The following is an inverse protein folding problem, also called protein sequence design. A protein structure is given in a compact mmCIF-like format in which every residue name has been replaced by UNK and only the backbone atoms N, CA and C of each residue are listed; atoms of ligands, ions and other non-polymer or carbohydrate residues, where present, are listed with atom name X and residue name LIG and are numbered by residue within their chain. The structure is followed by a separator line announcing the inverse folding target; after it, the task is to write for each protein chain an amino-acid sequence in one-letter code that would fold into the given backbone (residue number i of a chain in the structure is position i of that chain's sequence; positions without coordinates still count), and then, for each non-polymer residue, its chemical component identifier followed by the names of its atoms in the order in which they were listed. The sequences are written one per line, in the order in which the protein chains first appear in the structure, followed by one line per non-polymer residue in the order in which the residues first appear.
data_IF_762920048609
#
_entry.id   IF_762920048609
#
_cell.length_a   1.000
_cell.length_b   1.000
_cell.length_c   1.000
_cell.angle_alpha   90.00
_cell.angle_beta   90.00
_cell.angle_gamma   90.00
#
_symmetry.space_group_name_H-M   'P 1'
#
loop_
_entity.id
_entity.type
_entity.pdbx_description
1 polymer ?
#
# COMPACT_ATOMS: atom_id res chain seq x y z
N UNK A 1 -5.41 -1.40 -21.13
CA UNK A 1 -4.70 -0.72 -19.95
C UNK A 1 -5.77 -0.98 -19.00
N UNK A 2 -5.44 -1.65 -17.62
CA UNK A 2 -6.57 -1.92 -16.37
C UNK A 2 -6.13 -0.70 -15.60
N UNK A 3 -7.93 -0.67 -15.47
CA UNK A 3 -8.05 0.68 -14.52
C UNK A 3 -8.83 0.17 -13.12
N UNK A 4 -8.83 0.93 -12.02
CA UNK A 4 -9.01 0.20 -10.59
C UNK A 4 -10.39 1.65 -10.66
N UNK A 5 -11.32 1.25 -10.75
CA UNK A 5 -12.97 1.86 -10.77
C UNK A 5 -13.42 2.43 -9.72
N UNK A 6 -13.07 1.56 -8.48
CA UNK A 6 -13.94 1.69 -7.35
C UNK A 6 -12.98 1.54 -6.08
N UNK A 7 -12.95 2.35 -4.85
CA UNK A 7 -12.06 2.11 -3.87
C UNK A 7 -13.05 1.71 -2.82
N UNK A 8 -13.34 0.74 -2.10
CA UNK A 8 -14.10 0.37 -0.56
C UNK A 8 -13.30 0.27 0.73
N UNK A 9 -13.68 1.05 1.76
CA UNK A 9 -13.42 1.33 2.62
C UNK A 9 -13.63 0.68 3.52
N UNK A 10 -13.04 -0.65 4.29
CA UNK A 10 -13.95 -1.37 5.17
C UNK A 10 -13.18 -1.33 6.38
N UNK A 11 -13.05 -1.72 7.79
CA UNK A 11 -12.25 -2.25 8.87
C UNK A 11 -11.74 -3.18 9.07
N UNK A 12 -10.63 -3.79 9.69
CA UNK A 12 -10.36 -5.14 9.88
C UNK A 12 -9.26 -5.05 10.89
N UNK A 13 -8.46 -6.56 10.97
CA UNK A 13 -7.36 -6.39 12.00
C UNK A 13 -5.93 -7.01 11.34
N UNK A 14 -4.61 -6.03 11.27
CA UNK A 14 -3.43 -6.31 11.34
C UNK A 14 -2.72 -6.52 12.27
N UNK A 15 -2.23 -8.03 12.38
CA UNK A 15 -2.14 -8.66 13.93
C UNK A 15 -3.12 -7.94 14.98
N UNK A 16 -2.71 -7.61 16.23
CA UNK A 16 -3.55 -7.09 17.21
C UNK A 16 -4.49 -6.02 17.05
N UNK A 17 -3.90 -5.20 15.98
CA UNK A 17 -4.64 -3.87 16.00
C UNK A 17 -5.49 -3.29 14.89
N UNK A 18 -6.51 -2.66 15.20
CA UNK A 18 -7.73 -2.46 14.25
C UNK A 18 -7.23 -1.61 12.81
N UNK A 19 -7.05 -2.00 11.69
CA UNK A 19 -6.66 -1.48 10.27
C UNK A 19 -7.86 -0.95 9.19
N UNK A 20 -7.48 0.16 9.03
CA UNK A 20 -8.08 0.37 7.63
C UNK A 20 -7.85 -0.36 6.30
N UNK A 21 -9.03 -0.81 5.95
CA UNK A 21 -8.54 -2.09 4.62
C UNK A 21 -9.32 -0.92 3.32
N UNK A 22 -8.27 -0.24 2.41
CA UNK A 22 -8.72 -0.03 1.16
C UNK A 22 -9.16 -1.11 0.21
N UNK A 23 -9.73 -1.51 -0.52
CA UNK A 23 -10.18 -2.85 -1.32
C UNK A 23 -10.61 -2.10 -2.75
N UNK A 24 -10.44 -2.71 -3.17
CA UNK A 24 -10.24 -2.13 -4.84
C UNK A 24 -10.44 -3.11 -5.79
N UNK A 25 -11.20 -3.21 -6.83
CA UNK A 25 -11.18 -4.02 -7.85
C UNK A 25 -10.14 -4.97 -8.02
N UNK A 26 -10.11 -6.37 -8.48
CA UNK A 26 -9.02 -7.08 -8.99
C UNK A 26 -7.87 -7.58 -8.13
N UNK A 27 -8.44 -7.51 -6.61
CA UNK A 27 -7.66 -8.30 -5.74
C UNK A 27 -6.29 -7.06 -4.69
N UNK A 28 -6.52 -6.16 -5.32
CA UNK A 28 -5.30 -4.86 -4.89
C UNK A 28 -6.18 -4.26 -3.80
N UNK A 29 -5.47 -4.15 -2.48
CA UNK A 29 -5.63 -3.96 -1.21
C UNK A 29 -4.58 -3.05 -0.60
N UNK A 30 -4.84 -2.06 -0.23
CA UNK A 30 -4.24 -0.94 0.80
C UNK A 30 -4.61 -1.08 2.50
N UNK A 31 -3.65 -1.67 3.31
CA UNK A 31 -4.18 -2.18 4.38
C UNK A 31 -2.98 -0.71 5.43
N UNK A 32 -3.55 0.05 6.34
CA UNK A 32 -2.99 0.47 7.10
C UNK A 32 -3.46 1.10 8.04
N UNK A 33 -3.13 2.01 8.87
CA UNK A 33 -3.67 2.55 10.18
C UNK A 33 -3.95 4.35 9.89
N UNK A 34 -4.87 4.75 10.02
CA UNK A 34 -5.61 6.14 10.29
C UNK A 34 -4.86 7.05 11.36
N UNK A 35 -4.95 8.03 11.57
CA UNK A 35 -4.63 9.14 12.80
C UNK A 35 -4.95 10.55 12.02
N UNK A 36 -5.95 11.04 12.71
CA UNK A 36 -6.17 12.78 11.97
C UNK A 36 -6.43 12.47 10.56
N UNK A 37 -5.33 13.05 9.89
CA UNK A 37 -5.40 13.55 8.25
C UNK A 37 -4.26 12.97 7.57
N UNK A 38 -3.54 11.62 8.64
CA UNK A 38 -2.25 10.77 8.24
C UNK A 38 -2.47 9.05 8.01
N UNK A 39 -2.29 8.72 7.04
CA UNK A 39 -2.64 7.44 6.66
C UNK A 39 -0.95 6.43 6.41
N UNK A 40 -1.00 5.37 7.74
CA UNK A 40 0.50 4.48 7.48
C UNK A 40 -0.12 3.41 6.84
N UNK A 41 0.49 3.33 5.41
CA UNK A 41 0.47 2.03 4.69
C UNK A 41 1.59 1.26 5.26
N UNK A 42 0.85 -0.21 5.69
CA UNK A 42 1.71 -1.25 6.08
C UNK A 42 1.81 -2.49 5.31
N UNK A 43 0.44 -2.43 4.28
CA UNK A 43 0.83 -3.93 3.10
C UNK A 43 -0.12 -2.57 2.12
N UNK A 44 0.15 -3.07 1.05
CA UNK A 44 0.10 -3.12 -0.21
C UNK A 44 0.01 -4.35 -1.33
N UNK A 45 -1.29 -5.21 -1.63
CA UNK A 45 -1.37 -6.10 -2.03
C UNK A 45 -1.80 -6.00 -3.42
N UNK A 46 -1.34 -7.10 -4.54
CA UNK A 46 -1.87 -6.69 -6.12
C UNK A 46 -2.00 -8.14 -6.34
N UNK A 47 -3.49 -8.46 -6.11
CA UNK A 47 -4.46 -9.23 -6.01
C UNK A 47 -4.39 -10.43 -7.33
N UNK A 48 -3.64 -10.23 -8.53
CA UNK A 48 -4.03 -11.11 -9.52
C UNK A 48 -2.43 -11.02 -10.19
N UNK A 49 -1.87 -12.60 -10.56
CA UNK A 49 -0.82 -13.09 -10.76
C UNK A 49 -1.36 -13.08 -12.38
N UNK A 50 -0.62 -12.75 -13.42
CA UNK A 50 0.67 -12.03 -13.85
C UNK A 50 0.59 -10.51 -12.70
N UNK A 51 1.21 -10.06 -12.17
CA UNK A 51 1.82 -8.60 -11.66
C UNK A 51 1.01 -7.73 -12.32
N UNK A 52 0.07 -6.99 -12.36
CA UNK A 52 -0.41 -5.85 -13.48
C UNK A 52 0.47 -4.96 -13.15
N UNK A 53 1.33 -4.62 -13.96
CA UNK A 53 2.34 -2.99 -13.89
C UNK A 53 1.25 -1.64 -13.66
N UNK A 54 1.62 -0.94 -12.28
CA UNK A 54 0.91 0.01 -12.62
C UNK A 54 -0.44 -0.08 -11.68
N UNK A 55 -0.83 -1.25 -10.83
CA UNK A 55 -1.99 -1.39 -10.41
C UNK A 55 -1.68 -0.50 -8.50
N UNK A 56 -0.84 -0.55 -8.33
CA UNK A 56 -0.44 -0.02 -6.95
C UNK A 56 -0.23 1.66 -7.06
N UNK A 57 0.45 2.16 -8.45
CA UNK A 57 0.26 3.44 -8.67
C UNK A 57 -1.13 4.25 -8.62
N UNK A 58 -1.94 3.45 -9.34
CA UNK A 58 -3.30 4.01 -9.43
C UNK A 58 -4.13 3.61 -8.52
N UNK A 59 -3.78 2.87 -7.24
CA UNK A 59 -4.48 2.14 -5.82
C UNK A 59 -4.01 3.96 -5.14
N UNK A 60 -2.75 3.97 -4.78
CA UNK A 60 -2.08 5.39 -4.11
C UNK A 60 -2.60 6.68 -4.76
N UNK A 61 -2.82 6.53 -6.36
CA UNK A 61 -3.04 8.14 -6.71
C UNK A 61 -5.01 8.03 -6.29
N UNK A 62 -5.86 6.84 -6.15
CA UNK A 62 -7.05 6.76 -5.75
C UNK A 62 -7.31 7.45 -4.21
N UNK A 63 -5.97 6.60 -3.21
CA UNK A 63 -5.86 6.97 -2.05
C UNK A 63 -5.48 8.41 -1.65
N UNK A 64 -4.59 9.31 -2.42
CA UNK A 64 -4.13 10.10 -2.09
C UNK A 64 -4.85 11.68 -2.07
N UNK A 65 -5.68 11.56 -2.08
CA UNK A 65 -6.45 12.83 -1.94
C UNK A 65 -7.38 12.72 -0.33
N UNK A 66 -7.38 11.57 -0.12
CA UNK A 66 -8.06 11.70 1.29
C UNK A 66 -7.37 11.55 2.35
N UNK A 67 -6.01 11.92 2.52
CA UNK A 67 -5.14 11.92 3.21
C UNK A 67 -3.87 13.45 2.91
N UNK A 68 -3.72 14.32 4.26
CA UNK A 68 -2.71 15.02 3.84
C UNK A 68 -1.14 14.54 4.06
N UNK A 69 -0.86 13.53 4.67
CA UNK A 69 0.18 12.76 4.90
C UNK A 69 -0.53 11.09 4.84
N UNK A 70 0.48 11.03 3.69
CA UNK A 70 0.80 9.27 3.37
C UNK A 70 2.32 8.74 4.01
N UNK A 71 2.11 7.81 4.86
CA UNK A 71 3.47 6.94 4.83
C UNK A 71 3.91 5.69 4.85
N UNK A 72 4.94 4.77 4.52
CA UNK A 72 5.07 3.71 4.46
C UNK A 72 5.45 3.06 5.85
N UNK A 73 5.60 1.88 6.42
CA UNK A 73 6.13 1.42 7.23
C UNK A 73 6.50 -0.33 7.23
N UNK A 74 7.32 -1.02 7.43
CA UNK A 74 7.75 -2.34 7.37
C UNK A 74 7.85 -2.61 5.87
N UNK A 75 9.04 -1.73 4.95
CA UNK A 75 9.15 -2.27 3.64
C UNK A 75 9.86 -2.98 3.66
N UNK A 76 9.43 -4.33 3.00
CA UNK A 76 10.34 -5.17 2.23
C UNK A 76 11.49 -4.70 1.15
N UNK A 77 13.30 -4.92 1.73
CA UNK A 77 13.94 -4.26 0.61
C UNK A 77 13.54 -4.83 -1.50
N UNK A 78 12.82 -5.93 -1.28
CA UNK A 78 12.17 -6.02 -2.58
C UNK A 78 11.08 -5.23 -3.24
N UNK A 79 10.85 -4.82 -1.93
CA UNK A 79 9.64 -3.25 -2.48
C UNK A 79 9.65 -2.21 -2.51
N UNK A 80 11.48 -1.80 -2.00
CA UNK A 80 11.80 -0.33 -1.27
C UNK A 80 11.76 0.42 -3.11
N UNK A 81 12.10 -0.02 -4.61
CA UNK A 81 12.93 0.57 -5.08
C UNK A 81 11.04 1.01 -5.82
N UNK A 82 10.13 0.25 -5.40
CA UNK A 82 8.47 1.01 -5.93
C UNK A 82 8.09 1.90 -5.09
N UNK A 83 8.80 2.00 -3.67
CA UNK A 83 7.95 2.71 -2.87
C UNK A 83 8.99 4.18 -3.30
N UNK A 84 10.38 4.05 -3.51
CA UNK A 84 10.92 5.48 -3.49
C UNK A 84 10.39 6.12 -4.78
N UNK A 85 10.03 5.35 -6.05
CA UNK A 85 8.90 6.14 -7.23
C UNK A 85 8.01 6.29 -6.67
N UNK A 86 6.68 5.82 -5.53
CA UNK A 86 5.80 6.18 -5.20
C UNK A 86 6.10 7.84 -4.54
N UNK A 87 7.50 7.90 -3.81
CA UNK A 87 7.61 9.20 -2.88
C UNK A 87 8.06 10.17 -4.25
N UNK A 88 9.11 10.22 -5.02
CA UNK A 88 9.21 10.79 -5.89
C UNK A 88 8.18 11.30 -6.98
N UNK A 89 6.64 11.05 -6.73
CA UNK A 89 5.68 10.93 -7.69
C UNK A 89 4.92 11.50 -7.02
N UNK A 90 5.33 12.81 -5.74
CA UNK A 90 3.91 12.84 -4.61
C UNK A 90 3.06 11.96 -3.88
N UNK A 91 3.25 10.47 -4.29
CA UNK A 91 1.38 9.52 -3.77
C UNK A 91 1.76 9.02 -2.82
N UNK A 92 2.85 8.58 -2.00
CA UNK A 92 3.66 9.06 -0.60
C UNK A 92 4.48 9.95 0.06
N UNK A 93 4.46 10.27 1.40
CA UNK A 93 5.26 11.39 1.83
C UNK A 93 6.19 10.80 2.64
N UNK A 94 6.82 9.81 3.12
CA UNK A 94 7.49 9.37 3.94
C UNK A 94 7.69 7.91 3.53
N UNK A 95 9.29 7.28 3.66
CA UNK A 95 9.41 6.17 4.24
C UNK A 95 9.59 5.71 5.60
N UNK A 96 9.34 4.37 6.38
CA UNK A 96 9.61 4.42 6.92
C UNK A 96 10.60 3.44 6.75
N UNK A 97 11.42 1.81 8.14
CA UNK A 97 12.23 1.21 8.38
C UNK A 97 11.99 0.03 6.98
N UNK A 98 13.01 -0.40 6.51
CA UNK A 98 13.16 -1.04 5.37
C UNK A 98 13.90 -2.70 6.09
N UNK A 99 13.09 -3.72 6.17
CA UNK A 99 12.86 -5.26 7.00
C UNK A 99 13.56 -5.69 5.44
N UNK A 100 14.82 -6.17 5.57
CA UNK A 100 15.27 -7.20 5.03
C UNK A 100 14.89 -8.90 4.86
N UNK A 101 14.46 -8.76 3.59
CA UNK A 101 13.54 -10.33 3.79
C UNK A 101 14.44 -11.13 4.14
N UNK A 102 14.39 -11.72 5.47
CA UNK A 102 14.68 -13.11 5.63
C UNK A 102 14.42 -13.81 4.58
N UNK A 103 15.24 -14.47 3.85
CA UNK A 103 14.67 -15.70 3.23
C UNK A 103 14.54 -17.15 3.68
N UNK A 104 13.37 -17.39 4.85
CA UNK A 104 13.07 -18.10 5.69
C UNK A 104 11.44 -18.63 4.91
N UNK A 105 11.18 -18.50 3.56
CA UNK A 105 10.18 -18.99 2.72
C UNK A 105 10.20 -18.75 1.49
N UNK A 106 11.26 -19.74 1.31
CA UNK A 106 11.29 -20.39 -0.20
C UNK A 106 10.88 -21.57 0.16
N UNK A 107 9.80 -22.40 0.26
CA UNK A 107 9.38 -23.58 -0.29
C UNK A 107 8.29 -23.63 -1.20
#
# INVERSE_FOLDING_TARGET
MYTLHEMRETEGYYGNRRATIYKFGRGVRIIGFKKNNHFEIRVLTIGMNPRQKGMGKQALKMLRPKFEKISVSEIYDYALPFWIKMKERGLINNLGSVKTADREYAD
#
